data_IF_779894561673
#
_entry.id   IF_779894561673
#
_cell.length_a   1.000
_cell.length_b   1.000
_cell.length_c   1.000
_cell.angle_alpha   90.00
_cell.angle_beta   90.00
_cell.angle_gamma   90.00
#
_symmetry.space_group_name_H-M   'P 1'
#
loop_
_entity.id
_entity.type
_entity.pdbx_description
1 polymer ?
#
# COMPACT_ATOMS: atom_id res chain seq x y z
N UNK A 1 -10.20 11.11 8.94
CA UNK A 1 -9.32 9.82 9.77
C UNK A 1 -8.55 8.95 9.24
N UNK A 2 -7.12 8.73 9.78
CA UNK A 2 -6.00 7.90 9.09
C UNK A 2 -5.48 7.04 10.25
N UNK A 3 -5.08 5.66 9.56
CA UNK A 3 -4.54 5.06 10.78
C UNK A 3 -3.05 5.75 11.12
N UNK A 4 -2.67 4.66 12.11
CA UNK A 4 -1.20 5.00 12.88
C UNK A 4 -0.14 4.55 12.17
N UNK A 5 1.07 4.83 12.01
CA UNK A 5 2.44 4.23 11.29
C UNK A 5 2.49 3.08 11.98
N UNK A 6 3.17 1.90 11.03
CA UNK A 6 3.65 0.86 11.42
C UNK A 6 4.86 0.76 12.95
N UNK A 7 5.53 0.77 13.50
CA UNK A 7 6.64 0.51 14.22
C UNK A 7 7.78 0.02 13.23
N UNK A 8 8.35 0.45 13.49
CA UNK A 8 9.82 0.17 12.46
C UNK A 8 10.47 0.73 11.20
N UNK A 9 9.11 1.96 11.17
CA UNK A 9 9.06 3.21 9.81
C UNK A 9 10.29 4.04 9.74
N UNK A 10 11.32 3.54 10.65
CA UNK A 10 12.44 5.06 11.00
C UNK A 10 13.22 4.38 10.77
N UNK A 11 13.11 3.45 9.86
CA UNK A 11 14.94 2.48 9.92
C UNK A 11 15.04 3.04 8.39
N UNK A 12 13.84 3.63 7.49
CA UNK A 12 14.85 4.20 6.12
C UNK A 12 14.65 5.78 6.13
N UNK A 13 15.99 5.41 5.23
CA UNK A 13 15.95 7.68 5.49
C UNK A 13 14.64 8.88 5.04
N UNK A 14 14.17 7.71 4.40
CA UNK A 14 12.88 8.77 4.40
C UNK A 14 12.04 8.96 5.72
N UNK A 15 12.08 8.87 6.79
CA UNK A 15 11.23 9.20 7.77
C UNK A 15 11.71 10.31 8.06
N UNK A 16 12.82 11.20 7.83
CA UNK A 16 12.74 12.55 7.80
C UNK A 16 11.64 13.46 6.19
N UNK A 17 10.89 12.83 5.73
CA UNK A 17 9.96 13.41 5.03
C UNK A 17 8.74 13.88 5.64
N UNK A 18 8.23 13.16 6.86
CA UNK A 18 7.66 13.37 7.34
C UNK A 18 7.64 13.56 8.82
N UNK A 19 8.54 13.74 9.42
CA UNK A 19 8.98 13.80 11.08
C UNK A 19 10.34 14.37 10.99
N UNK A 20 10.39 15.65 10.43
CA UNK A 20 11.51 16.99 10.47
C UNK A 20 10.80 18.28 11.42
N UNK A 21 10.02 18.47 11.85
CA UNK A 21 9.40 19.15 12.60
C UNK A 21 8.84 20.07 11.45
N UNK A 22 8.16 20.34 10.32
CA UNK A 22 7.73 21.17 9.20
C UNK A 22 6.57 20.42 8.98
N UNK A 23 5.39 21.17 8.04
CA UNK A 23 4.31 20.96 7.49
C UNK A 23 5.27 20.15 6.02
N UNK A 24 4.36 18.93 6.04
CA UNK A 24 4.76 17.97 4.37
C UNK A 24 4.63 18.59 3.51
N UNK A 25 5.50 19.32 2.40
CA UNK A 25 5.32 19.88 1.12
C UNK A 25 3.76 20.01 0.94
N UNK A 26 3.30 18.76 0.31
CA UNK A 26 2.19 18.50 -1.06
C UNK A 26 0.42 18.91 0.58
N UNK A 27 1.20 18.21 1.68
CA UNK A 27 -0.43 18.96 2.81
C UNK A 27 -0.40 20.67 2.83
N UNK A 28 1.04 20.81 2.65
CA UNK A 28 1.05 22.34 2.62
C UNK A 28 0.00 22.99 1.63
N UNK A 29 0.74 22.49 0.23
CA UNK A 29 -0.42 22.72 -0.70
C UNK A 29 -1.31 22.81 -1.21
N UNK A 30 -1.79 21.52 -0.58
CA UNK A 30 -3.42 20.49 -0.73
C UNK A 30 -4.19 21.97 0.42
N UNK A 31 -3.79 22.04 1.81
CA UNK A 31 -4.51 22.99 2.56
C UNK A 31 -4.56 24.33 1.93
N UNK A 32 -3.72 24.94 1.49
CA UNK A 32 -3.66 26.43 1.68
C UNK A 32 -4.38 26.47 -0.20
N UNK A 33 -4.02 25.87 -0.79
CA UNK A 33 -4.91 26.17 -2.81
C UNK A 33 -6.38 25.08 -2.71
N UNK A 34 -6.40 24.51 -2.24
CA UNK A 34 -7.72 23.57 -2.75
C UNK A 34 -8.48 23.86 -1.85
N UNK A 35 -8.52 23.27 -0.17
CA UNK A 35 -9.45 23.59 1.29
C UNK A 35 -9.35 24.57 1.79
N UNK A 36 -8.89 25.83 1.43
CA UNK A 36 -8.86 26.98 2.35
C UNK A 36 -8.69 28.20 1.60
N UNK A 37 -8.43 27.99 0.21
CA UNK A 37 -8.08 28.73 -0.73
C UNK A 37 -7.21 30.51 -0.66
N UNK A 38 -6.55 29.49 0.55
CA UNK A 38 -5.52 31.05 1.48
C UNK A 38 -3.81 30.44 1.34
N UNK A 39 -3.39 31.47 0.42
CA UNK A 39 -2.03 31.24 0.09
C UNK A 39 -0.97 31.38 1.53
N UNK A 40 -1.15 32.34 2.40
CA UNK A 40 -1.09 32.70 3.46
C UNK A 40 -1.44 32.06 4.96
N UNK A 41 -2.09 30.98 4.51
CA UNK A 41 -2.74 30.00 5.84
C UNK A 41 -1.36 29.90 6.96
N UNK A 42 -1.73 30.05 8.65
CA UNK A 42 -0.92 29.67 9.10
C UNK A 42 -1.12 28.20 9.98
N UNK A 43 -0.15 27.34 9.80
CA UNK A 43 -0.60 26.16 10.09
C UNK A 43 -0.43 26.27 11.95
N UNK A 44 -0.33 26.90 12.37
CA UNK A 44 -0.27 26.99 13.92
C UNK A 44 -1.83 26.76 14.87
N UNK A 45 -3.12 27.00 13.78
CA UNK A 45 -4.11 27.24 13.91
C UNK A 45 -4.74 25.62 13.10
N UNK A 46 -4.10 24.84 12.44
CA UNK A 46 -4.52 23.71 12.19
C UNK A 46 -4.63 22.77 13.03
N UNK A 47 -6.40 21.70 12.96
CA UNK A 47 -6.84 21.34 13.79
C UNK A 47 -7.81 20.89 13.11
N UNK A 48 -8.43 19.71 13.81
CA UNK A 48 -9.63 18.27 13.08
C UNK A 48 -10.56 18.92 12.61
N UNK A 49 -11.20 20.62 12.88
CA UNK A 49 -12.33 21.06 12.05
C UNK A 49 -11.59 21.45 10.28
N UNK A 50 -10.57 21.56 10.64
CA UNK A 50 -9.71 21.98 8.79
C UNK A 50 -9.36 20.31 8.04
N UNK A 51 -9.08 19.62 8.81
CA UNK A 51 -9.62 18.27 8.13
C UNK A 51 -10.85 17.50 8.00
N UNK A 52 -11.63 17.71 8.68
CA UNK A 52 -12.97 17.78 8.53
C UNK A 52 -13.69 18.68 7.16
N UNK A 53 -13.39 19.47 6.90
CA UNK A 53 -13.45 20.32 5.85
C UNK A 53 -13.13 20.20 4.65
N UNK A 54 -11.49 19.27 4.56
CA UNK A 54 -11.03 18.78 3.53
C UNK A 54 -11.91 17.73 3.03
N UNK A 55 -12.31 17.07 4.43
CA UNK A 55 -13.36 15.09 4.21
C UNK A 55 -14.47 15.60 3.16
N UNK A 56 -15.09 16.61 3.40
CA UNK A 56 -16.31 17.15 3.49
C UNK A 56 -16.27 17.88 2.17
N UNK A 57 -15.28 18.22 1.20
CA UNK A 57 -15.26 19.41 0.22
C UNK A 57 -14.33 18.39 -0.96
N UNK A 58 -13.39 17.31 -0.57
CA UNK A 58 -13.19 15.91 -1.55
C UNK A 58 -13.41 16.17 -2.83
N UNK A 59 -12.81 17.24 -3.76
CA UNK A 59 -13.19 17.56 -4.44
C UNK A 59 -12.77 16.70 -5.93
N UNK A 60 -13.65 16.03 -6.86
CA UNK A 60 -13.35 15.34 -8.00
C UNK A 60 -12.99 13.34 -7.01
N UNK A 61 -14.05 13.46 -5.84
CA UNK A 61 -13.69 12.55 -5.59
C UNK A 61 -12.31 11.97 -5.13
N UNK A 62 -11.26 13.09 -4.84
CA UNK A 62 -10.19 12.29 -4.77
C UNK A 62 -9.62 11.65 -3.40
N UNK A 63 -10.53 11.13 -2.73
CA UNK A 63 -10.37 10.65 -1.14
C UNK A 63 -10.33 8.97 -1.67
N UNK A 64 -10.95 8.79 -2.78
CA UNK A 64 -10.65 7.28 -3.20
C UNK A 64 -11.05 6.27 -2.30
N UNK A 65 -12.07 6.28 -1.65
CA UNK A 65 -12.18 5.37 -0.65
C UNK A 65 -13.42 4.92 -0.81
N UNK A 66 -13.49 4.73 -1.85
CA UNK A 66 -15.53 3.60 -2.36
C UNK A 66 -15.22 2.21 -1.95
N UNK A 67 -16.16 1.39 -0.92
CA UNK A 67 -15.81 0.00 -0.94
C UNK A 67 -16.63 -0.72 -2.42
N UNK A 68 -17.22 0.01 -2.97
CA UNK A 68 -18.06 -0.87 -3.91
C UNK A 68 -17.38 -1.21 -5.28
N UNK A 69 -16.49 -2.49 -5.44
CA UNK A 69 -15.73 -2.83 -6.87
C UNK A 69 -16.58 -3.73 -7.30
N UNK A 70 -18.56 -4.04 -7.15
CA UNK A 70 -18.84 -4.57 -7.70
C UNK A 70 -18.91 -4.74 -9.61
N UNK A 71 -18.77 -3.51 -10.22
CA UNK A 71 -18.99 -2.71 -11.43
C UNK A 71 -17.24 -3.81 -12.06
N UNK A 72 -16.97 -3.37 -11.05
CA UNK A 72 -15.15 -3.90 -11.52
C UNK A 72 -14.76 -5.39 -11.52
N UNK A 73 -15.57 -6.06 -10.60
CA UNK A 73 -15.50 -7.56 -10.12
C UNK A 73 -16.23 -8.21 -11.30
N UNK A 74 -17.66 -7.43 -11.95
CA UNK A 74 -18.06 -8.19 -12.70
C UNK A 74 -17.82 -8.21 -14.41
N UNK A 75 -17.23 -7.21 -14.40
CA UNK A 75 -16.09 -6.81 -15.76
C UNK A 75 -15.43 -7.71 -15.92
N UNK A 76 -14.90 -8.56 -14.76
CA UNK A 76 -13.63 -9.79 -14.42
C UNK A 76 -12.25 -9.05 -14.45
N UNK A 77 -12.63 -8.11 -13.90
CA UNK A 77 -11.30 -6.88 -13.52
C UNK A 77 -10.49 -7.81 -12.19
N UNK A 78 -9.13 -8.03 -12.41
CA UNK A 78 -8.16 -8.29 -11.45
C UNK A 78 -7.29 -7.40 -10.71
N UNK A 79 -7.22 -6.93 -9.50
CA UNK A 79 -7.01 -6.21 -8.90
C UNK A 79 -5.52 -6.60 -7.76
N UNK A 80 -4.35 -6.51 -7.90
CA UNK A 80 -3.30 -6.63 -7.11
C UNK A 80 -2.76 -5.36 -6.42
N UNK A 81 -2.72 -5.10 -5.06
CA UNK A 81 -2.36 -4.04 -4.18
C UNK A 81 -0.96 -4.59 -3.77
N UNK A 82 -0.08 -3.85 -2.90
CA UNK A 82 1.24 -4.08 -2.66
C UNK A 82 0.82 -2.89 -1.16
N UNK A 83 1.48 -2.92 -0.15
CA UNK A 83 2.29 -1.99 0.54
C UNK A 83 3.45 -2.26 1.49
N UNK A 84 4.48 -1.35 1.54
CA UNK A 84 5.40 -1.56 2.14
C UNK A 84 5.26 -1.46 3.71
N UNK A 85 5.77 -2.55 4.44
CA UNK A 85 5.32 -2.19 6.11
C UNK A 85 6.80 -1.33 6.76
N UNK A 86 7.60 -0.98 6.06
CA UNK A 86 8.33 -0.12 6.70
C UNK A 86 8.01 1.47 5.78
N UNK A 87 6.72 1.42 5.11
CA UNK A 87 6.44 2.87 4.27
C UNK A 87 6.52 4.07 5.69
N UNK A 88 7.45 5.06 5.27
CA UNK A 88 7.52 6.22 6.40
C UNK A 88 6.59 7.27 5.67
N UNK A 89 6.09 7.27 4.78
CA UNK A 89 5.18 8.33 3.94
C UNK A 89 4.04 8.38 4.16
N UNK A 90 3.37 7.13 3.89
CA UNK A 90 2.28 6.23 3.79
C UNK A 90 2.02 5.28 4.76
N UNK A 91 1.39 5.24 5.96
CA UNK A 91 1.25 4.50 6.57
C UNK A 91 0.14 2.97 6.05
N UNK A 92 1.28 1.95 6.42
CA UNK A 92 0.53 0.90 5.66
C UNK A 92 -1.07 -0.05 6.07
N UNK A 93 -1.22 0.73 7.84
CA UNK A 93 -2.32 0.48 7.88
C UNK A 93 -3.76 0.35 7.23
N UNK A 94 -3.52 1.97 6.09
CA UNK A 94 -4.66 2.49 5.70
C UNK A 94 -4.90 1.16 4.09
N UNK A 95 -4.13 0.45 3.97
CA UNK A 95 -4.31 -0.49 2.47
C UNK A 95 -5.04 -1.84 3.18
N UNK A 96 -4.82 -2.04 5.01
CA UNK A 96 -5.22 -2.78 5.55
C UNK A 96 -7.01 -2.43 5.80
N UNK A 97 -6.93 -1.50 6.06
CA UNK A 97 -8.69 -0.50 6.31
C UNK A 97 -9.20 -0.81 5.39
N UNK A 98 -8.39 -0.45 3.84
CA UNK A 98 -9.42 -0.21 2.80
C UNK A 98 -9.81 -1.83 2.71
N UNK A 99 -8.65 -2.64 2.45
CA UNK A 99 -9.07 -3.65 2.20
C UNK A 99 -10.46 -4.62 2.98
N UNK A 100 -10.43 -4.29 4.26
CA UNK A 100 -11.26 -4.85 5.12
C UNK A 100 -12.88 -4.03 5.01
N UNK A 101 -12.82 -2.88 4.67
CA UNK A 101 -13.99 -1.48 3.86
C UNK A 101 -14.30 -2.28 2.62
N UNK A 102 -13.52 -2.97 1.66
CA UNK A 102 -13.99 -3.49 0.64
C UNK A 102 -14.96 -4.94 0.53
N UNK A 103 -14.41 -5.61 1.94
CA UNK A 103 -15.05 -7.05 2.30
C UNK A 103 -16.50 -6.30 2.71
N UNK A 104 -16.38 -5.73 3.31
CA UNK A 104 -17.64 -5.15 4.37
C UNK A 104 -19.11 -4.39 3.45
N UNK A 105 -18.64 -3.38 2.99
CA UNK A 105 -19.06 -2.61 1.89
C UNK A 105 -19.76 -4.16 1.01
N UNK A 106 -19.37 -5.05 0.14
CA UNK A 106 -19.61 -6.00 -0.82
C UNK A 106 -20.03 -7.09 -0.18
N UNK A 107 -20.03 -6.94 1.19
CA UNK A 107 -20.51 -8.27 2.03
C UNK A 107 -19.74 -9.89 1.70
N UNK A 108 -18.82 -9.44 0.91
CA UNK A 108 -17.42 -10.59 0.73
C UNK A 108 -16.26 -11.06 1.57
N UNK A 109 -17.21 -11.79 2.34
CA UNK A 109 -15.48 -12.17 3.24
C UNK A 109 -14.28 -12.58 2.76
N UNK A 110 -14.58 -13.00 1.50
CA UNK A 110 -13.24 -13.43 1.04
C UNK A 110 -12.91 -13.01 -0.88
N UNK A 111 -12.26 -12.14 -0.83
CA UNK A 111 -11.86 -11.03 -2.04
C UNK A 111 -10.91 -11.62 -3.21
N UNK A 112 -10.65 -12.84 -3.01
CA UNK A 112 -9.50 -13.69 -3.65
C UNK A 112 -9.61 -13.98 -5.24
N UNK A 113 -10.52 -13.85 -5.55
CA UNK A 113 -11.10 -14.06 -6.96
C UNK A 113 -10.72 -12.92 -7.92
N UNK A 114 -10.93 -11.20 -6.64
CA UNK A 114 -10.77 -10.53 -7.54
C UNK A 114 -9.44 -9.57 -7.09
N UNK A 115 -9.72 -9.39 -5.73
CA UNK A 115 -8.84 -8.48 -5.31
C UNK A 115 -7.81 -9.05 -3.87
N UNK A 116 -6.50 -8.80 -4.53
CA UNK A 116 -5.54 -9.64 -3.17
C UNK A 116 -4.33 -8.32 -2.68
N UNK A 117 -4.19 -8.65 -1.40
CA UNK A 117 -3.43 -7.44 -1.08
C UNK A 117 -2.05 -7.87 -0.49
N UNK A 118 -0.51 -7.50 -0.80
CA UNK A 118 0.51 -8.21 -0.44
C UNK A 118 0.86 -6.99 0.64
N UNK A 119 1.39 -7.25 1.20
CA UNK A 119 2.24 -6.96 2.60
C UNK A 119 3.73 -6.65 2.73
N UNK A 120 4.46 -6.26 2.14
CA UNK A 120 5.70 -6.61 2.04
C UNK A 120 6.58 -6.79 3.19
N UNK A 121 7.36 -6.41 4.22
CA UNK A 121 7.54 -6.87 5.38
C UNK A 121 8.42 -6.34 5.20
N UNK A 122 9.60 -4.98 5.73
CA UNK A 122 10.78 -4.52 5.50
C UNK A 122 10.91 -3.66 4.08
N UNK A 123 10.52 -3.26 3.18
CA UNK A 123 9.63 -2.50 1.87
C UNK A 123 9.92 -1.33 2.46
N UNK A 124 9.95 -0.08 1.85
CA UNK A 124 9.95 0.98 2.66
C UNK A 124 9.07 1.43 1.04
N UNK A 125 8.57 3.05 1.13
CA UNK A 125 7.81 3.48 0.31
C UNK A 125 8.24 3.45 -1.21
N UNK A 126 6.72 2.56 -1.34
CA UNK A 126 6.94 2.18 -2.76
C UNK A 126 8.05 0.86 -3.34
N UNK A 127 9.39 1.30 -2.91
CA UNK A 127 11.01 0.41 -3.36
C UNK A 127 11.39 0.40 -1.99
N UNK A 128 12.35 -0.49 -1.96
CA UNK A 128 13.52 -0.26 -1.19
C UNK A 128 13.64 -0.55 -0.09
N UNK A 129 14.63 -0.13 1.22
CA UNK A 129 14.23 -0.61 2.24
C UNK A 129 15.03 -1.95 3.04
N UNK A 130 15.14 -2.19 4.48
CA UNK A 130 15.75 -3.52 4.53
C UNK A 130 15.31 -4.98 4.52
N UNK A 131 13.98 -5.14 3.75
CA UNK A 131 13.84 -6.23 3.79
C UNK A 131 13.56 -6.71 1.83
N UNK A 132 12.81 -7.93 1.61
CA UNK A 132 12.69 -8.15 0.48
C UNK A 132 11.56 -7.83 -0.56
N UNK A 133 12.45 -6.34 -0.99
CA UNK A 133 11.43 -5.62 -1.40
C UNK A 133 11.50 -5.31 -2.62
N UNK A 134 12.20 -6.06 -3.84
CA UNK A 134 12.23 -5.68 -4.94
C UNK A 134 11.54 -7.31 -5.54
N UNK A 135 10.21 -6.70 -6.48
CA UNK A 135 9.12 -7.45 -7.48
C UNK A 135 8.43 -7.08 -8.57
N UNK A 136 9.11 -6.11 -8.60
CA UNK A 136 8.95 -5.90 -10.41
C UNK A 136 7.93 -5.10 -10.38
N UNK A 137 7.58 -4.35 -9.19
CA UNK A 137 6.76 -2.98 -8.79
C UNK A 137 6.72 -2.12 -9.60
N UNK A 138 8.70 -1.63 -9.68
CA UNK A 138 9.10 -0.50 -10.21
C UNK A 138 9.80 -0.79 -11.72
N UNK A 139 10.15 -0.75 -12.74
CA UNK A 139 10.73 -0.49 -13.62
C UNK A 139 12.05 -1.40 -13.63
N UNK A 140 13.39 -0.82 -14.99
CA UNK A 140 14.27 -1.23 -15.32
C UNK A 140 15.33 -1.09 -13.80
N UNK A 141 15.10 -0.58 -13.08
CA UNK A 141 15.83 -0.70 -11.75
C UNK A 141 15.65 -1.54 -10.93
N UNK A 142 14.72 -2.79 -11.08
CA UNK A 142 14.61 -3.76 -10.01
C UNK A 142 15.23 -4.93 -10.01
N UNK A 143 16.21 -5.53 -8.63
CA UNK A 143 16.92 -6.91 -8.93
C UNK A 143 15.55 -7.60 -8.96
N UNK A 144 14.23 -7.46 -9.70
CA UNK A 144 13.76 -8.50 -9.25
C UNK A 144 13.80 -9.70 -10.24
N UNK A 145 13.99 -11.10 -9.90
CA UNK A 145 14.06 -11.87 -11.06
C UNK A 145 12.67 -11.98 -12.11
N UNK A 146 13.05 -12.15 -13.59
CA UNK A 146 11.87 -11.85 -14.68
C UNK A 146 11.33 -13.04 -14.65
N UNK A 147 10.46 -13.41 -13.77
CA UNK A 147 9.53 -14.46 -13.49
C UNK A 147 8.12 -14.52 -12.66
N UNK A 148 7.29 -15.29 -13.44
CA UNK A 148 5.74 -14.74 -12.56
C UNK A 148 5.72 -14.49 -11.26
N UNK A 149 6.45 -15.21 -10.19
CA UNK A 149 6.50 -15.25 -9.04
C UNK A 149 7.39 -14.32 -8.02
N UNK A 150 8.32 -13.76 -8.96
CA UNK A 150 8.84 -12.90 -8.44
C UNK A 150 8.55 -11.51 -9.34
N UNK A 151 7.59 -11.42 -10.00
CA UNK A 151 7.31 -9.87 -10.63
C UNK A 151 5.94 -10.04 -10.91
N UNK A 152 5.19 -9.01 -10.07
CA UNK A 152 3.74 -8.43 -9.80
C UNK A 152 3.07 -8.31 -10.89
N UNK A 153 3.81 -7.55 -11.85
CA UNK A 153 3.50 -7.44 -13.33
C UNK A 153 2.69 -8.35 -13.92
N UNK A 154 3.76 -9.58 -14.08
CA UNK A 154 3.55 -10.47 -14.82
C UNK A 154 2.67 -11.69 -14.39
N UNK A 155 2.48 -11.85 -12.26
CA UNK A 155 1.56 -12.16 -11.98
C UNK A 155 -0.24 -11.95 -12.07
N UNK A 156 0.34 -10.53 -12.33
CA UNK A 156 -1.10 -9.75 -13.28
C UNK A 156 -1.06 -10.09 -14.41
N UNK A 157 -0.76 -10.16 -15.20
CA UNK A 157 -0.85 -11.06 -16.62
C UNK A 157 -1.32 -12.40 -16.38
N UNK A 158 -0.44 -13.56 -15.37
CA UNK A 158 -1.35 -14.44 -16.07
C UNK A 158 -2.56 -14.79 -14.89
N UNK A 159 -2.78 -13.78 -13.91
CA UNK A 159 -3.92 -13.66 -13.42
C UNK A 159 -5.22 -13.23 -14.46
N UNK A 160 -5.12 -12.28 -15.35
CA UNK A 160 -5.83 -11.70 -16.10
C UNK A 160 -6.22 -12.81 -17.41
N UNK A 161 -4.83 -13.31 -17.68
CA UNK A 161 -4.68 -13.82 -18.89
C UNK A 161 -5.01 -15.65 -18.90
N UNK A 162 -4.70 -16.00 -18.03
CA UNK A 162 -4.23 -17.58 -17.91
C UNK A 162 -5.42 -17.90 -16.45
N UNK A 163 -5.73 -17.40 -15.64
CA UNK A 163 -6.97 -17.17 -14.71
C UNK A 163 -5.58 -17.94 -13.45
N UNK A 164 -4.47 -17.39 -13.23
CA UNK A 164 -3.94 -18.43 -12.33
C UNK A 164 -3.35 -16.97 -11.35
N UNK A 165 -3.98 -17.05 -10.07
CA UNK A 165 -4.15 -16.18 -9.25
C UNK A 165 -2.54 -16.08 -8.66
N UNK A 166 -1.95 -14.90 -7.83
CA UNK A 166 -1.26 -14.93 -7.24
C UNK A 166 -1.30 -15.34 -5.55
N UNK A 167 -0.91 -16.73 -4.84
CA UNK A 167 -0.99 -17.01 -3.63
C UNK A 167 -0.40 -16.05 -2.56
N UNK A 168 1.15 -15.94 -3.10
CA UNK A 168 2.23 -14.92 -3.32
C UNK A 168 3.10 -14.23 -3.90
N UNK A 169 4.06 -13.38 -3.55
CA UNK A 169 4.59 -12.93 -4.45
C UNK A 169 6.19 -12.63 -3.58
N UNK A 170 7.35 -13.21 -4.60
CA UNK A 170 8.42 -13.51 -4.17
C UNK A 170 9.28 -11.98 -4.21
N UNK A 171 9.81 -11.36 -3.02
CA UNK A 171 10.56 -10.63 -2.95
C UNK A 171 11.62 -11.02 -3.06
N UNK A 172 13.09 -9.73 -3.64
CA UNK A 172 14.23 -10.00 -3.41
C UNK A 172 15.26 -9.01 -2.71
N UNK A 173 16.10 -8.66 -2.27
CA UNK A 173 16.48 -7.83 -1.21
C UNK A 173 17.38 -7.33 -1.58
N UNK A 174 18.22 -5.92 -0.95
CA UNK A 174 19.73 -5.89 -1.70
C UNK A 174 20.90 -7.20 -1.41
N UNK A 175 20.84 -7.74 -0.68
CA UNK A 175 21.65 -8.47 0.30
C UNK A 175 21.70 -10.48 -0.87
N UNK A 176 20.79 -10.29 -1.75
CA UNK A 176 20.22 -11.50 -2.53
C UNK A 176 19.05 -12.47 -1.67
N UNK A 177 18.66 -12.14 -0.56
CA UNK A 177 17.44 -13.05 0.09
C UNK A 177 16.57 -12.99 -0.40
N UNK A 178 15.48 -13.86 -0.39
CA UNK A 178 14.46 -13.94 -1.03
C UNK A 178 13.40 -14.20 0.43
N UNK A 179 11.86 -13.41 0.18
CA UNK A 179 10.83 -14.16 0.97
C UNK A 179 9.68 -13.66 0.08
N UNK A 180 8.88 -14.94 0.48
CA UNK A 180 7.56 -15.03 -0.01
C UNK A 180 6.34 -13.86 0.73
N UNK A 181 6.07 -12.71 -0.07
CA UNK A 181 5.26 -11.89 0.95
C UNK A 181 3.87 -12.87 0.76
N UNK A 182 2.72 -13.03 1.87
CA UNK A 182 1.67 -13.36 1.60
C UNK A 182 0.60 -12.52 1.30
N UNK A 183 -0.73 -13.09 0.92
CA UNK A 183 -1.67 -12.20 0.79
C UNK A 183 -2.48 -12.05 1.72
N UNK A 184 -2.97 -10.78 2.12
CA UNK A 184 -3.05 -10.77 3.33
C UNK A 184 -5.17 -11.09 3.92
N UNK A 185 -4.90 -11.53 4.98
CA UNK A 185 -5.15 -11.51 6.29
C UNK A 185 -3.51 -12.38 6.59
N UNK A 186 -2.98 -13.62 5.63
CA UNK A 186 -1.50 -14.38 6.24
C UNK A 186 -0.72 -13.69 6.14
N UNK A 187 0.07 -13.85 6.72
CA UNK A 187 1.08 -13.50 7.38
C UNK A 187 2.39 -14.52 7.03
N UNK A 188 3.47 -13.94 6.65
CA UNK A 188 4.82 -14.45 6.46
C UNK A 188 5.66 -15.21 7.87
N UNK A 189 5.20 -16.40 8.13
CA UNK A 189 6.06 -16.92 9.30
C UNK A 189 7.34 -17.84 9.40
N UNK A 190 7.98 -17.30 9.96
CA UNK A 190 9.84 -17.95 9.68
C UNK A 190 9.17 -19.23 10.86
N UNK A 191 10.07 -20.51 10.41
CA UNK A 191 9.33 -21.94 10.99
C UNK A 191 11.07 -22.43 11.63
N UNK A 192 12.03 -21.23 11.61
CA UNK A 192 13.62 -22.12 11.50
C UNK A 192 14.72 -22.13 10.32
N UNK A 193 13.76 -22.47 9.35
CA UNK A 193 14.16 -23.11 7.79
C UNK A 193 13.52 -21.94 6.53
N UNK A 194 12.55 -21.89 6.90
CA UNK A 194 11.88 -21.13 5.47
C UNK A 194 10.79 -20.64 6.36
N UNK A 195 10.33 -19.38 5.36
CA UNK A 195 9.38 -18.46 5.65
C UNK A 195 7.93 -19.48 4.88
N UNK A 196 6.50 -19.40 5.57
CA UNK A 196 5.47 -19.94 4.85
C UNK A 196 4.02 -19.27 5.30
N UNK A 197 3.81 -18.93 4.85
CA UNK A 197 2.60 -18.39 5.18
C UNK A 197 1.41 -19.00 5.39
N UNK A 198 0.63 -18.19 6.89
CA UNK A 198 0.27 -18.52 7.86
C UNK A 198 -1.05 -17.88 8.26
N UNK A 199 -2.40 -18.04 8.74
CA UNK A 199 -3.41 -17.07 8.89
C UNK A 199 -2.80 -16.62 10.56
#
# INVERSE_FOLDING_TARGET
>A
MYPRYDPGTIVAESWLTIFRGAIFGIADTWYRFVVLNDPNFDFSIFNLSTIALADKLNPGGIATFDGDLSAFKERGGKFITYHGRADPVIASGISKRYYNMVSETMGIRNLDSFYRLFLAPGMSHCIGGPGAASFGQYGIGSNAVNATESNILLALVDWVEKGVAPDTIVGTGADGTQRSHCRFPQKSVWDGKKFSCQV
#
